data_IF_233862515686
#
_entry.id   IF_233862515686
#
_cell.length_a   1.000
_cell.length_b   1.000
_cell.length_c   1.000
_cell.angle_alpha   90.00
_cell.angle_beta   90.00
_cell.angle_gamma   90.00
#
_symmetry.space_group_name_H-M   'P 1'
#
loop_
_entity.id
_entity.type
_entity.pdbx_description
1 polymer ?
#
# COMPACT_ATOMS: atom_id res chain seq x y z
N UNK A 1 -40.49 76.51 -26.98
CA UNK A 1 -41.01 75.52 -26.49
C UNK A 1 -40.56 74.14 -27.16
N UNK A 2 -40.77 73.01 -26.75
CA UNK A 2 -41.66 71.94 -26.38
C UNK A 2 -42.68 71.87 -27.03
N UNK A 3 -43.24 70.57 -27.63
CA UNK A 3 -42.77 69.70 -27.65
C UNK A 3 -43.74 68.36 -28.72
N UNK A 4 -43.30 67.05 -29.29
CA UNK A 4 -42.84 66.45 -28.77
C UNK A 4 -41.98 65.25 -29.94
N UNK A 5 -41.68 64.13 -29.57
CA UNK A 5 -41.35 62.78 -29.93
C UNK A 5 -40.94 62.33 -31.36
N UNK A 6 -39.64 61.50 -31.03
CA UNK A 6 -39.18 61.30 -31.63
C UNK A 6 -38.50 59.14 -31.69
N UNK A 7 -38.90 58.57 -32.44
CA UNK A 7 -38.92 57.03 -32.12
C UNK A 7 -38.24 55.92 -31.36
N UNK A 8 -38.63 55.39 -30.49
CA UNK A 8 -37.65 53.71 -30.33
C UNK A 8 -37.61 53.63 -31.16
N UNK A 9 -35.89 53.22 -31.72
CA UNK A 9 -35.78 52.13 -32.20
C UNK A 9 -34.11 51.50 -31.09
N UNK A 10 -34.29 50.84 -30.69
CA UNK A 10 -33.35 50.01 -29.68
C UNK A 10 -32.78 49.29 -29.91
N UNK A 11 -31.06 49.88 -30.65
CA UNK A 11 -30.08 48.99 -30.99
C UNK A 11 -29.19 48.20 -29.90
N UNK A 12 -29.71 47.09 -29.78
CA UNK A 12 -28.92 46.15 -28.48
C UNK A 12 -27.45 46.05 -29.15
N UNK A 13 -26.55 46.55 -28.22
CA UNK A 13 -25.07 46.02 -28.85
C UNK A 13 -25.10 44.50 -28.46
N UNK A 14 -25.50 43.77 -29.38
CA UNK A 14 -24.70 41.89 -29.54
C UNK A 14 -23.78 42.43 -29.31
N UNK A 15 -22.95 42.16 -27.94
CA UNK A 15 -21.29 41.48 -28.01
C UNK A 15 -21.06 40.15 -28.16
N UNK A 16 -21.50 40.09 -29.70
CA UNK A 16 -20.59 38.42 -30.70
C UNK A 16 -19.22 38.15 -30.09
N UNK A 17 -19.32 37.38 -28.75
CA UNK A 17 -17.96 36.74 -28.41
C UNK A 17 -17.80 35.90 -28.95
N UNK A 18 -16.60 36.08 -29.83
CA UNK A 18 -16.12 35.22 -30.67
C UNK A 18 -14.61 34.51 -30.11
N UNK A 19 -15.35 33.58 -29.40
CA UNK A 19 -14.73 32.08 -28.51
C UNK A 19 -14.30 31.00 -30.30
N UNK A 20 -13.42 31.96 -30.04
CA UNK A 20 -12.88 30.86 -31.74
C UNK A 20 -12.96 29.55 -30.88
N UNK A 21 -13.39 28.04 -31.31
CA UNK A 21 -13.70 27.08 -31.19
C UNK A 21 -12.10 26.74 -30.62
N UNK A 22 -11.80 26.03 -29.38
CA UNK A 22 -10.79 25.67 -29.17
C UNK A 22 -10.73 23.96 -29.81
N UNK A 23 -9.49 24.47 -30.62
CA UNK A 23 -9.19 23.20 -31.28
C UNK A 23 -9.18 21.93 -30.82
N UNK A 24 -9.48 20.99 -31.40
CA UNK A 24 -9.29 19.59 -30.82
C UNK A 24 -7.82 19.62 -30.87
N UNK A 25 -7.25 18.65 -29.55
CA UNK A 25 -6.02 18.25 -29.08
C UNK A 25 -5.44 17.84 -30.24
N UNK A 26 -4.15 18.50 -30.31
CA UNK A 26 -2.92 18.34 -31.31
C UNK A 26 -3.28 16.42 -31.54
N UNK A 27 -2.66 15.74 -32.47
CA UNK A 27 -2.08 14.41 -32.27
C UNK A 27 -1.16 14.28 -31.54
N UNK A 28 -1.38 13.52 -30.00
CA UNK A 28 -0.18 13.17 -29.45
C UNK A 28 1.42 12.66 -29.77
N UNK A 29 2.27 13.07 -29.30
CA UNK A 29 3.62 13.07 -30.48
C UNK A 29 4.18 11.48 -29.97
N UNK A 30 5.02 10.94 -30.99
CA UNK A 30 4.97 9.72 -31.19
C UNK A 30 6.18 9.20 -29.62
N UNK A 31 6.10 8.29 -28.89
CA UNK A 31 6.31 8.42 -27.54
C UNK A 31 8.15 8.03 -28.00
N UNK A 32 9.02 8.55 -27.16
CA UNK A 32 10.47 8.40 -27.28
C UNK A 32 10.64 6.61 -26.69
N UNK A 33 11.72 6.20 -27.72
CA UNK A 33 12.26 5.56 -26.93
C UNK A 33 12.78 5.40 -25.37
N UNK A 34 12.40 4.90 -24.62
CA UNK A 34 13.13 4.85 -23.38
C UNK A 34 14.31 4.18 -23.31
N UNK A 35 15.46 4.51 -22.79
CA UNK A 35 16.85 4.07 -22.83
C UNK A 35 16.82 2.59 -21.85
N UNK A 36 17.10 1.78 -22.73
CA UNK A 36 17.74 0.56 -21.92
C UNK A 36 17.90 0.75 -20.83
N UNK A 37 17.54 0.30 -19.19
CA UNK A 37 17.71 0.44 -18.11
C UNK A 37 18.99 -0.36 -17.83
N UNK A 38 20.62 0.13 -16.72
CA UNK A 38 21.39 -0.35 -16.89
C UNK A 38 21.11 -1.91 -16.50
N UNK A 39 21.63 -2.76 -16.49
CA UNK A 39 21.65 -4.11 -16.43
C UNK A 39 21.99 -4.00 -14.63
N UNK A 40 21.08 -4.25 -13.89
CA UNK A 40 20.93 -4.29 -12.08
C UNK A 40 21.94 -5.14 -11.89
N UNK A 41 22.96 -5.45 -11.59
CA UNK A 41 23.82 -6.14 -10.84
C UNK A 41 23.19 -7.40 -9.84
N UNK A 42 23.50 -8.77 -10.42
CA UNK A 42 22.52 -9.83 -9.80
C UNK A 42 23.04 -9.91 -8.43
N UNK A 43 22.28 -9.35 -7.80
CA UNK A 43 22.26 -9.42 -6.08
C UNK A 43 23.22 -10.85 -5.55
N UNK A 44 23.85 -10.83 -4.64
CA UNK A 44 24.37 -11.71 -3.81
C UNK A 44 24.01 -12.12 -2.88
N UNK A 45 22.95 -11.25 -2.40
CA UNK A 45 22.49 -11.51 -1.05
C UNK A 45 21.90 -13.04 -1.09
N UNK A 46 21.59 -13.61 0.15
CA UNK A 46 20.62 -14.68 0.28
C UNK A 46 19.54 -14.80 0.12
N UNK A 47 18.72 -15.60 -1.04
CA UNK A 47 17.06 -14.98 -1.20
C UNK A 47 16.33 -15.91 0.74
N UNK A 48 15.71 -14.95 1.06
CA UNK A 48 15.01 -15.82 1.87
C UNK A 48 13.20 -15.37 1.58
N UNK A 49 12.58 -14.92 0.33
CA UNK A 49 11.89 -15.28 0.22
C UNK A 49 10.81 -14.56 -0.84
N UNK A 50 9.59 -14.51 -0.88
CA UNK A 50 9.14 -12.84 -1.17
C UNK A 50 7.68 -12.99 -0.60
N UNK A 51 7.19 -11.49 -0.79
CA UNK A 51 5.81 -11.31 -0.56
C UNK A 51 5.32 -10.68 -1.53
N UNK A 52 3.91 -10.65 -2.34
CA UNK A 52 4.16 -10.60 -3.85
C UNK A 52 1.79 -10.86 -3.72
N UNK A 53 1.55 -9.59 -4.12
CA UNK A 53 0.05 -9.42 -4.14
C UNK A 53 -0.43 -8.48 -4.78
N UNK A 54 -1.36 -7.51 -4.98
CA UNK A 54 -2.46 -6.64 -5.81
C UNK A 54 -2.88 -5.75 -5.12
N UNK A 55 -2.92 -4.93 -5.22
CA UNK A 55 -3.80 -3.63 -4.33
C UNK A 55 -4.78 -3.26 -5.17
N UNK A 56 -6.05 -3.34 -5.14
CA UNK A 56 -7.05 -3.05 -5.65
C UNK A 56 -7.72 -1.63 -5.37
N UNK A 57 -8.76 -0.84 -6.17
CA UNK A 57 -8.82 0.46 -5.97
C UNK A 57 -9.74 0.71 -7.01
N UNK A 58 -10.79 2.13 -7.07
CA UNK A 58 -11.42 2.93 -7.53
C UNK A 58 -10.92 4.15 -7.68
N UNK A 59 -10.58 4.38 -8.95
CA UNK A 59 -10.33 6.06 -9.48
C UNK A 59 -11.06 7.22 -9.64
N UNK A 60 -10.75 8.25 -9.71
CA UNK A 60 -11.69 9.37 -9.70
C UNK A 60 -12.23 9.03 -10.70
N UNK A 61 -12.47 8.58 -11.77
CA UNK A 61 -12.94 8.43 -13.08
C UNK A 61 -13.86 6.95 -13.06
N UNK A 62 -14.54 6.24 -11.99
CA UNK A 62 -15.24 5.57 -11.25
C UNK A 62 -14.56 4.08 -11.99
N UNK A 63 -13.64 4.03 -11.96
CA UNK A 63 -12.70 3.07 -12.96
C UNK A 63 -11.74 2.15 -11.91
N UNK A 64 -12.26 1.11 -11.47
CA UNK A 64 -11.36 0.17 -11.07
C UNK A 64 -10.14 -0.44 -11.63
N UNK A 65 -9.23 -0.63 -10.59
CA UNK A 65 -8.02 -0.71 -10.93
C UNK A 65 -7.06 -1.61 -9.91
N UNK A 66 -6.26 -2.37 -10.17
CA UNK A 66 -5.69 -3.45 -9.43
C UNK A 66 -4.46 -3.99 -10.14
N UNK A 67 -3.55 -3.28 -9.37
CA UNK A 67 -1.80 -3.26 -9.32
C UNK A 67 -1.35 -4.08 -8.51
N UNK A 68 -0.52 -5.39 -9.55
CA UNK A 68 0.32 -6.23 -8.65
C UNK A 68 1.62 -5.56 -8.14
N UNK A 69 1.93 -5.89 -6.94
CA UNK A 69 3.50 -5.95 -6.36
C UNK A 69 3.75 -7.05 -5.64
N UNK A 70 5.82 -7.22 -5.81
CA UNK A 70 6.38 -8.12 -5.71
C UNK A 70 7.92 -7.65 -4.76
N UNK A 71 7.93 -7.80 -3.75
CA UNK A 71 9.00 -7.92 -2.51
C UNK A 71 9.61 -8.64 -2.41
N UNK A 72 10.76 -9.16 -3.45
CA UNK A 72 11.64 -9.75 -3.72
C UNK A 72 12.81 -10.11 -2.05
N UNK A 73 12.57 -10.89 -1.13
CA UNK A 73 13.22 -11.05 0.65
C UNK A 73 14.21 -11.33 -0.16
N UNK A 74 15.00 -10.65 1.03
CA UNK A 74 16.48 -11.79 0.59
C UNK A 74 17.10 -10.61 2.37
N UNK A 75 17.96 -11.74 2.65
CA UNK A 75 18.93 -11.20 3.99
C UNK A 75 18.55 -10.06 4.61
N UNK A 76 18.14 -9.67 5.77
CA UNK A 76 17.50 -8.57 6.31
C UNK A 76 18.49 -8.36 7.60
N UNK A 77 18.89 -7.34 7.84
CA UNK A 77 19.75 -6.79 8.59
C UNK A 77 19.49 -6.94 10.16
N UNK A 78 18.49 -7.14 10.96
CA UNK A 78 17.30 -7.49 11.67
C UNK A 78 16.07 -7.06 11.67
N UNK A 79 15.09 -6.87 10.76
CA UNK A 79 13.97 -6.35 10.45
C UNK A 79 12.85 -6.87 10.41
N UNK A 80 12.85 -8.62 10.09
CA UNK A 80 11.92 -9.39 10.36
C UNK A 80 12.34 -10.89 11.02
N UNK A 81 11.53 -10.70 12.15
CA UNK A 81 11.75 -11.55 13.25
C UNK A 81 10.41 -12.03 14.04
N UNK A 82 10.38 -13.53 15.08
CA UNK A 82 9.37 -13.55 15.37
C UNK A 82 10.15 -13.97 17.10
N UNK A 83 8.83 -13.43 18.09
CA UNK A 83 9.59 -14.25 19.56
C UNK A 83 8.50 -14.79 19.80
N UNK A 84 8.38 -15.22 20.66
CA UNK A 84 7.47 -16.21 21.79
C UNK A 84 7.51 -15.72 23.36
N UNK A 85 6.57 -15.35 24.14
CA UNK A 85 6.56 -14.75 25.06
C UNK A 85 5.74 -16.40 25.84
N UNK A 86 6.16 -16.47 27.33
CA UNK A 86 5.81 -17.17 27.76
C UNK A 86 5.52 -16.36 29.78
N UNK A 87 3.98 -16.01 29.86
CA UNK A 87 3.47 -15.64 31.15
C UNK A 87 2.40 -16.25 31.32
N UNK A 88 1.15 -15.53 31.40
CA UNK A 88 -0.26 -15.73 31.56
C UNK A 88 -0.85 -16.17 29.90
N UNK A 89 -0.09 -17.26 29.84
CA UNK A 89 -0.34 -17.72 28.22
C UNK A 89 0.73 -17.93 27.59
N UNK A 90 1.06 -18.64 26.37
CA UNK A 90 2.02 -18.92 25.38
C UNK A 90 1.84 -17.98 24.18
N UNK A 91 1.83 -16.96 23.71
CA UNK A 91 1.42 -16.17 23.08
C UNK A 91 2.63 -16.11 22.04
N UNK A 92 2.84 -15.58 20.93
CA UNK A 92 3.90 -14.97 19.54
C UNK A 92 3.78 -13.54 18.51
N UNK A 93 4.61 -12.92 19.29
CA UNK A 93 4.77 -11.87 18.16
C UNK A 93 5.70 -12.03 17.10
N UNK A 94 5.43 -11.45 16.07
CA UNK A 94 5.92 -11.83 14.75
C UNK A 94 6.10 -10.32 14.26
N UNK A 95 7.34 -9.35 13.28
CA UNK A 95 7.01 -8.31 12.97
C UNK A 95 7.99 -8.89 11.44
N UNK A 96 7.52 -8.17 10.05
CA UNK A 96 7.88 -8.79 8.89
C UNK A 96 8.10 -7.22 8.13
N UNK A 97 9.62 -6.32 8.59
CA UNK A 97 9.47 -4.77 7.86
C UNK A 97 10.41 -5.47 6.52
N UNK A 98 9.73 -5.04 5.16
CA UNK A 98 10.20 -5.00 4.22
C UNK A 98 10.02 -3.58 3.46
N UNK A 99 11.21 -3.20 2.47
CA UNK A 99 11.51 -1.69 2.18
C UNK A 99 11.96 -2.18 0.48
N UNK A 100 12.02 -1.45 -0.56
CA UNK A 100 12.30 -1.38 -1.59
C UNK A 100 13.94 -1.03 -1.48
N UNK A 101 14.97 -1.45 -1.76
CA UNK A 101 16.23 -1.20 -1.69
C UNK A 101 16.56 0.03 -2.36
N UNK A 102 16.18 0.18 -3.67
CA UNK A 102 15.62 1.66 -4.78
C UNK A 102 14.83 2.36 -4.28
N UNK A 103 13.97 2.51 -3.40
CA UNK A 103 12.45 3.55 -3.01
C UNK A 103 12.13 2.83 -1.57
N UNK A 104 12.61 4.13 -0.64
CA UNK A 104 12.41 4.14 0.96
C UNK A 104 10.66 3.83 1.00
N UNK A 105 10.59 5.03 0.15
CA UNK A 105 8.75 5.25 0.36
C UNK A 105 7.79 4.06 -0.39
N UNK A 106 8.85 3.02 -0.98
CA UNK A 106 7.96 1.49 -0.81
C UNK A 106 8.29 0.48 0.49
N UNK A 107 7.38 0.63 1.57
CA UNK A 107 7.44 -0.06 2.78
C UNK A 107 6.15 -1.53 2.36
N UNK A 108 6.39 -2.05 3.16
CA UNK A 108 5.48 -3.09 3.95
C UNK A 108 5.78 -4.06 5.07
N UNK A 109 5.05 -3.66 6.16
CA UNK A 109 5.34 -4.26 7.25
C UNK A 109 4.06 -4.76 7.64
N UNK A 110 3.88 -6.20 7.93
CA UNK A 110 3.18 -7.06 8.96
C UNK A 110 3.58 -7.58 10.28
N UNK A 111 2.84 -7.14 11.41
CA UNK A 111 2.39 -7.54 12.69
C UNK A 111 1.67 -8.60 12.60
N UNK A 112 1.82 -9.64 13.23
CA UNK A 112 1.00 -10.36 13.76
C UNK A 112 1.07 -10.88 15.20
N UNK A 113 0.09 -10.94 16.45
CA UNK A 113 -0.20 -11.72 17.75
C UNK A 113 -1.27 -13.06 17.61
N UNK A 114 -0.60 -14.19 18.44
CA UNK A 114 -1.58 -15.29 17.88
C UNK A 114 -1.12 -16.11 19.14
N UNK A 115 -1.65 -17.07 19.58
CA UNK A 115 -1.89 -18.14 20.98
C UNK A 115 -0.26 -19.22 19.85
N UNK A 116 0.05 -19.68 21.16
CA UNK A 116 1.04 -21.25 20.76
C UNK A 116 0.29 -22.33 21.41
N UNK A 117 -0.01 -23.40 20.86
CA UNK A 117 -0.81 -24.20 21.39
C UNK A 117 -0.84 -25.46 22.05
N UNK A 118 -1.36 -25.80 22.89
CA UNK A 118 -0.44 -26.89 23.85
C UNK A 118 0.39 -27.94 23.36
N UNK A 119 0.39 -28.43 22.02
CA UNK A 119 1.40 -28.66 21.49
C UNK A 119 2.56 -28.34 21.08
N UNK A 120 2.80 -27.48 20.67
CA UNK A 120 3.99 -25.98 20.58
C UNK A 120 3.66 -25.87 19.28
N UNK A 121 2.37 -26.32 18.61
CA UNK A 121 2.20 -25.41 17.52
C UNK A 121 1.47 -24.34 17.69
N UNK A 122 1.74 -23.39 16.27
CA UNK A 122 1.20 -21.86 16.11
C UNK A 122 -0.03 -21.71 15.74
N UNK A 123 -1.05 -21.07 16.31
CA UNK A 123 -2.54 -20.78 16.39
C UNK A 123 -2.37 -19.37 15.29
N UNK A 124 -3.43 -19.68 13.95
CA UNK A 124 -3.91 -18.37 13.21
C UNK A 124 -3.75 -17.40 14.09
N UNK A 125 -3.04 -16.14 13.91
CA UNK A 125 -3.34 -15.10 14.87
C UNK A 125 -4.65 -14.16 15.13
N UNK A 126 -4.71 -13.48 16.18
CA UNK A 126 -5.67 -13.16 16.71
C UNK A 126 -6.05 -12.01 16.19
N UNK A 127 -4.84 -10.94 16.32
CA UNK A 127 -4.63 -9.82 15.81
C UNK A 127 -3.27 -9.47 14.83
N UNK A 128 -4.17 -8.71 13.54
CA UNK A 128 -2.94 -8.67 12.46
C UNK A 128 -3.04 -7.38 12.22
N UNK A 129 -1.71 -7.09 11.57
CA UNK A 129 -1.58 -5.62 11.16
C UNK A 129 -0.87 -5.72 10.02
N UNK A 130 -1.21 -4.58 8.84
CA UNK A 130 0.05 -3.88 7.90
C UNK A 130 -0.03 -2.75 7.64
N UNK A 131 1.25 -2.05 7.86
CA UNK A 131 1.48 -0.82 7.07
C UNK A 131 2.09 -1.09 5.40
N UNK A 132 1.44 -0.38 4.71
CA UNK A 132 1.69 -0.58 3.55
C UNK A 132 1.88 0.90 2.57
N UNK A 133 2.83 0.70 1.98
CA UNK A 133 3.19 2.55 1.13
C UNK A 133 3.48 1.74 -0.48
N UNK A 134 3.03 2.45 -1.68
CA UNK A 134 3.64 2.14 -2.54
C UNK A 134 3.32 2.79 -4.03
N UNK A 135 4.60 3.61 -4.20
CA UNK A 135 4.86 4.39 -5.54
C UNK A 135 5.11 3.46 -6.55
N UNK A 136 4.39 4.10 -8.09
CA UNK A 136 4.17 3.59 -9.24
C UNK A 136 3.88 4.45 -10.05
N UNK A 137 4.33 3.84 -11.29
CA UNK A 137 4.00 4.97 -12.46
C UNK A 137 2.82 4.60 -13.42
N UNK A 138 1.50 5.09 -13.47
CA UNK A 138 0.21 4.45 -14.27
C UNK A 138 -0.21 4.99 -15.17
N UNK A 139 0.14 5.10 -16.09
CA UNK A 139 -0.56 5.94 -17.53
C UNK A 139 -0.23 7.01 -17.64
N UNK A 140 1.15 7.14 -17.30
CA UNK A 140 1.72 8.35 -17.68
C UNK A 140 1.48 9.42 -16.15
N UNK A 141 1.02 8.73 -15.04
CA UNK A 141 0.89 9.59 -13.95
C UNK A 141 1.78 9.09 -13.11
N UNK A 142 2.05 9.67 -11.84
CA UNK A 142 2.50 9.20 -10.78
C UNK A 142 1.27 8.53 -10.07
N UNK A 143 0.91 7.17 -9.48
CA UNK A 143 0.38 6.74 -8.46
C UNK A 143 1.39 6.50 -6.85
N UNK A 144 0.92 7.02 -5.54
CA UNK A 144 1.26 6.78 -4.32
C UNK A 144 -0.04 6.37 -3.37
N UNK A 145 0.28 5.61 -2.88
CA UNK A 145 -0.33 4.87 -1.93
C UNK A 145 0.29 5.27 -1.14
N UNK A 146 -0.49 6.08 0.47
CA UNK A 146 0.72 5.86 1.66
C UNK A 146 -0.64 5.43 2.90
N UNK A 147 -0.84 4.65 3.77
CA UNK A 147 -1.61 4.50 5.15
C UNK A 147 -1.50 5.62 5.96
N UNK A 148 -2.70 6.72 6.02
CA UNK A 148 -2.89 7.68 6.54
C UNK A 148 -3.40 7.95 8.13
N UNK A 149 -2.30 7.36 8.85
CA UNK A 149 -2.25 7.74 9.98
C UNK A 149 -1.88 9.30 10.42
N UNK A 150 -2.99 10.27 10.16
CA UNK A 150 -2.55 11.43 10.94
C UNK A 150 -2.94 11.75 11.68
N UNK A 151 -3.31 11.02 12.91
CA UNK A 151 -3.51 11.00 14.55
C UNK A 151 -2.61 10.54 14.77
N UNK A 152 -1.94 11.17 15.69
CA UNK A 152 -0.47 11.55 16.15
C UNK A 152 -0.18 10.96 17.66
N UNK A 153 -1.31 9.48 17.98
CA UNK A 153 -0.76 8.59 18.43
C UNK A 153 -0.03 7.44 17.56
N UNK A 154 0.69 6.57 18.07
CA UNK A 154 1.41 5.48 17.19
C UNK A 154 0.74 4.23 17.21
N UNK A 155 -0.89 4.67 16.90
CA UNK A 155 -2.09 3.54 17.20
C UNK A 155 -2.83 3.38 15.86
N UNK A 156 -1.45 3.23 15.29
CA UNK A 156 -2.13 3.00 13.47
C UNK A 156 -3.42 2.14 13.61
N UNK A 157 -4.39 2.57 12.47
CA UNK A 157 -5.84 2.30 12.18
C UNK A 157 -5.54 0.54 11.85
N UNK A 158 -5.77 -0.31 12.56
CA UNK A 158 -5.67 -1.32 12.38
C UNK A 158 -6.93 -1.94 11.28
N UNK A 159 -6.88 -2.02 10.16
CA UNK A 159 -8.24 -2.85 9.02
C UNK A 159 -7.73 -3.85 9.23
N UNK A 160 -9.02 -4.61 9.38
CA UNK A 160 -9.48 -5.61 10.00
C UNK A 160 -9.24 -6.45 9.12
N UNK A 161 -7.86 -7.63 8.27
CA UNK A 161 -7.39 -8.25 6.96
C UNK A 161 -7.74 -9.71 7.34
N UNK A 162 -8.54 -10.46 6.64
CA UNK A 162 -8.64 -11.69 6.52
C UNK A 162 -7.21 -12.65 6.32
N UNK A 163 -6.69 -12.78 7.04
CA UNK A 163 -5.53 -13.50 7.39
C UNK A 163 -6.05 -15.36 7.02
N UNK A 164 -5.20 -16.00 6.54
CA UNK A 164 -5.85 -17.31 6.23
C UNK A 164 -4.55 -18.02 5.82
N UNK A 165 -4.66 -19.23 5.87
CA UNK A 165 -3.19 -20.32 5.42
C UNK A 165 -1.97 -19.88 6.45
N UNK A 166 -1.99 -19.21 7.34
CA UNK A 166 -1.06 -19.03 8.86
C UNK A 166 -0.29 -20.46 8.61
N UNK A 167 1.11 -20.65 8.53
CA UNK A 167 1.75 -21.64 9.29
C UNK A 167 3.22 -20.97 9.30
N UNK A 168 4.04 -21.64 10.95
CA UNK A 168 5.38 -20.95 10.92
C UNK A 168 6.01 -22.38 11.12
N UNK A 169 7.18 -22.63 10.62
CA UNK A 169 7.94 -23.99 10.55
C UNK A 169 9.41 -22.97 11.47
N UNK A 170 9.21 -23.36 12.83
CA UNK A 170 9.95 -23.23 13.97
C UNK A 170 11.40 -23.73 13.92
N UNK A 171 11.59 -24.75 13.03
CA UNK A 171 13.06 -25.69 12.12
C UNK A 171 13.48 -24.85 11.25
N UNK A 172 13.14 -24.19 10.17
CA UNK A 172 13.53 -23.31 9.63
C UNK A 172 13.51 -22.05 9.59
N UNK A 173 12.12 -21.09 10.72
CA UNK A 173 11.69 -19.81 10.39
C UNK A 173 11.18 -19.53 9.32
N UNK A 174 10.64 -20.63 8.47
CA UNK A 174 9.88 -20.41 7.34
C UNK A 174 8.23 -20.02 7.70
N UNK A 175 7.86 -18.74 7.18
CA UNK A 175 6.35 -18.68 7.82
C UNK A 175 5.54 -19.00 6.08
N UNK A 176 4.53 -19.16 5.81
CA UNK A 176 4.23 -18.88 4.95
C UNK A 176 2.15 -18.10 5.51
N UNK A 177 1.71 -17.17 4.76
CA UNK A 177 0.59 -16.28 5.03
C UNK A 177 0.02 -15.87 3.75
N UNK A 178 -1.72 -16.09 3.52
CA UNK A 178 -2.38 -15.22 2.68
C UNK A 178 -3.52 -14.14 3.71
N UNK A 179 -3.26 -13.31 2.85
CA UNK A 179 -3.86 -12.18 3.58
C UNK A 179 -4.74 -11.43 2.30
N UNK A 180 -5.72 -10.83 2.97
CA UNK A 180 -7.48 -9.85 2.42
C UNK A 180 -7.35 -8.46 3.36
N UNK A 181 -6.62 -7.52 3.12
CA UNK A 181 -6.99 -6.61 3.87
C UNK A 181 -7.19 -5.48 3.27
N UNK A 182 -9.11 -4.59 3.41
CA UNK A 182 -9.44 -3.31 2.71
C UNK A 182 -8.97 -2.28 3.91
N UNK A 183 -8.64 -1.52 2.58
CA UNK A 183 -8.25 -0.29 3.71
C UNK A 183 -9.40 0.78 3.29
N UNK A 184 -9.39 1.23 4.09
CA UNK A 184 -11.03 2.72 4.54
C UNK A 184 -10.29 3.94 3.91
N UNK A 185 -11.22 4.15 3.13
CA UNK A 185 -11.80 6.02 2.27
C UNK A 185 -10.50 6.93 2.46
N UNK A 186 -11.28 7.35 4.28
CA UNK A 186 -10.48 8.21 4.92
C UNK A 186 -8.73 7.89 4.67
N UNK A 187 -8.53 6.68 4.72
CA UNK A 187 -6.79 6.63 5.49
C UNK A 187 -6.63 5.95 4.33
N UNK A 188 -6.73 6.67 3.16
CA UNK A 188 -5.85 6.62 1.71
C UNK A 188 -5.50 7.89 1.57
N UNK A 189 -3.81 8.24 1.48
CA UNK A 189 -3.36 9.66 0.68
C UNK A 189 -3.08 9.22 -0.82
N UNK A 190 -3.92 10.40 -1.09
CA UNK A 190 -3.66 10.45 -2.55
C UNK A 190 -3.58 11.59 -3.56
N UNK A 191 -2.61 11.72 -4.13
CA UNK A 191 -3.16 12.54 -5.27
C UNK A 191 -3.71 12.50 -6.58
N UNK A 192 -5.32 13.82 -6.23
CA UNK A 192 -6.15 13.94 -7.75
C UNK A 192 -6.76 12.84 -8.54
N UNK A 193 -6.28 11.40 -7.98
CA UNK A 193 -6.11 10.41 -9.14
C UNK A 193 -7.62 9.15 -8.18
N UNK A 194 -8.03 9.68 -7.36
CA UNK A 194 -8.81 8.55 -6.58
C UNK A 194 -9.93 8.97 -6.28
N UNK A 195 -11.03 8.29 -5.83
CA UNK A 195 -12.58 8.50 -5.81
C UNK A 195 -12.67 9.15 -4.38
N UNK A 196 -12.06 8.66 -3.40
CA UNK A 196 -12.14 9.00 -2.05
C UNK A 196 -13.33 8.98 -1.31
N UNK A 197 -13.86 7.39 -1.52
CA UNK A 197 -15.12 7.16 -0.87
C UNK A 197 -15.30 5.71 -1.36
N UNK A 198 -14.47 4.64 -2.22
CA UNK A 198 -14.43 3.56 -1.82
C UNK A 198 -13.02 3.02 -1.66
N UNK A 199 -13.73 2.02 -0.73
CA UNK A 199 -11.99 1.06 0.11
C UNK A 199 -11.38 0.54 -1.01
N UNK A 200 -9.70 0.66 -1.09
CA UNK A 200 -9.01 -0.36 -1.26
C UNK A 200 -9.23 -1.42 -0.49
N UNK A 201 -8.25 -2.46 -1.15
CA UNK A 201 -7.98 -4.16 -1.01
C UNK A 201 -6.50 -4.31 -1.45
N UNK A 202 -6.02 -4.85 -0.37
CA UNK A 202 -4.56 -5.05 -0.83
C UNK A 202 -4.30 -6.51 -0.37
N UNK A 203 -4.92 -8.15 -1.23
CA UNK A 203 -4.22 -9.02 -1.33
C UNK A 203 -3.42 -9.79 -2.07
N UNK A 204 -3.23 -10.97 -1.45
CA UNK A 204 -2.09 -11.68 -1.44
C UNK A 204 -1.20 -13.02 -0.92
N UNK A 205 0.52 -12.87 -0.73
CA UNK A 205 0.93 -14.02 0.01
C UNK A 205 2.29 -13.75 0.47
N UNK A 206 2.23 -14.33 1.51
CA UNK A 206 3.97 -13.91 2.26
C UNK A 206 4.68 -15.51 2.46
N UNK A 207 5.51 -15.57 1.57
CA UNK A 207 6.75 -17.03 1.94
C UNK A 207 7.75 -16.58 2.38
N UNK A 208 8.35 -16.80 3.41
CA UNK A 208 9.29 -15.75 3.89
C UNK A 208 10.01 -16.95 5.44
N UNK A 209 11.34 -16.88 5.34
CA UNK A 209 12.16 -17.21 6.18
C UNK A 209 12.62 -15.66 7.24
N UNK A 210 11.97 -16.31 8.16
CA UNK A 210 11.88 -14.90 9.70
C UNK A 210 12.81 -15.25 10.71
N UNK A 211 13.72 -14.27 11.27
CA UNK A 211 15.17 -14.98 12.03
C UNK A 211 14.02 -15.54 13.78
N UNK A 212 14.58 -16.10 14.21
CA UNK A 212 13.85 -16.26 16.00
C UNK A 212 14.99 -14.98 16.65
N UNK A 213 14.05 -13.95 17.35
CA UNK A 213 14.53 -13.00 17.74
C UNK A 213 15.44 -13.58 19.04
N UNK A 214 16.27 -13.55 19.36
CA UNK A 214 16.82 -14.12 20.38
C UNK A 214 16.55 -13.03 21.46
N UNK A 215 15.17 -14.32 22.70
CA UNK A 215 14.86 -13.60 23.76
C UNK A 215 15.73 -12.77 24.77
N UNK A 216 15.32 -11.99 24.89
CA UNK A 216 15.91 -11.10 26.69
C UNK A 216 15.64 -12.46 27.64
N UNK A 217 16.62 -12.99 28.30
CA UNK A 217 16.63 -13.78 29.16
C UNK A 217 15.83 -13.51 30.33
N UNK A 218 14.36 -13.43 30.11
CA UNK A 218 13.70 -13.89 31.23
C UNK A 218 13.85 -15.04 32.24
N UNK A 219 14.84 -14.87 33.08
CA UNK A 219 14.95 -15.46 34.42
C UNK A 219 14.08 -14.79 34.77
N UNK A 220 12.57 -15.97 35.29
CA UNK A 220 12.32 -15.31 36.47
C UNK A 220 13.23 -14.85 37.75
N UNK A 221 12.86 -13.98 38.90
CA UNK A 221 13.67 -13.35 39.84
C UNK A 221 12.84 -14.57 41.02
N UNK A 222 14.59 -15.44 41.52
CA UNK A 222 13.78 -16.55 42.55
C UNK A 222 13.04 -16.17 43.75
#
# INVERSE_FOLDING_TARGET
>A
MKTLYLLLIALSFAMVSCRAKQGDPGPAGANGSNGANGADGVSTLTKQGSIAGTLGYVNYKDSALSLPFSYEYSESLAQSEYEVYTGDGTYYGINITRRDPKDSEKKLIFYFEGNVNSDGTFASPYYATVDFSYAAVINNSLFEFDDNDNDGDDAISFDTGNITNFALDTATGRLTVTYDIQYSASDILYADQYDGSTPATLSGSLDVIINRKKAPLYVPAP
#
